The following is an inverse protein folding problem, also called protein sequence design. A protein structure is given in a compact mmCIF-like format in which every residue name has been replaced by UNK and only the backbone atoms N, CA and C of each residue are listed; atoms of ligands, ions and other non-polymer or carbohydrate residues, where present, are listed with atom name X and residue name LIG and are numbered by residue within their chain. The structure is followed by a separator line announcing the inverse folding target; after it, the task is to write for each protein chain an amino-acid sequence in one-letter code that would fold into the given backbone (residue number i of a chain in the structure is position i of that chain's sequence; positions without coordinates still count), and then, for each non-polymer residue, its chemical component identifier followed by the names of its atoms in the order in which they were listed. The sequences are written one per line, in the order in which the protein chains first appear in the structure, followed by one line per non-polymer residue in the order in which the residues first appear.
data_IF_814265728148
#
_entry.id   IF_814265728148
#
_cell.length_a   1.000
_cell.length_b   1.000
_cell.length_c   1.000
_cell.angle_alpha   90.00
_cell.angle_beta   90.00
_cell.angle_gamma   90.00
#
_symmetry.space_group_name_H-M   'P 1'
#
loop_
_entity.id
_entity.type
_entity.pdbx_description
1 polymer ?
#
# COMPACT_ATOMS: atom_id res chain seq x y z
N UNK A 1 60.14 18.75 -9.62
CA UNK A 1 59.11 18.26 -8.76
C UNK A 1 58.87 16.64 -9.46
N UNK A 2 58.78 15.84 -8.09
CA UNK A 2 59.51 14.21 -8.63
C UNK A 2 58.21 13.87 -9.10
N UNK A 3 57.93 12.99 -10.15
CA UNK A 3 56.92 12.39 -11.32
C UNK A 3 55.94 11.51 -9.64
N UNK A 4 56.81 10.74 -8.75
CA UNK A 4 55.76 10.22 -7.19
C UNK A 4 55.31 10.91 -7.01
N UNK A 5 55.88 12.00 -6.45
CA UNK A 5 54.92 12.98 -5.83
C UNK A 5 53.63 13.46 -6.41
N UNK A 6 53.21 14.01 -7.72
CA UNK A 6 52.62 13.85 -8.45
C UNK A 6 51.60 13.14 -8.81
N UNK A 7 52.16 11.64 -8.84
CA UNK A 7 51.14 10.90 -9.11
C UNK A 7 50.50 10.58 -7.92
N UNK A 8 51.01 10.32 -6.89
CA UNK A 8 50.26 10.58 -5.05
C UNK A 8 49.49 11.56 -5.18
N UNK A 9 49.68 13.10 -5.60
CA UNK A 9 48.80 13.99 -4.95
C UNK A 9 47.32 13.67 -5.94
N UNK A 10 47.50 13.21 -7.12
CA UNK A 10 46.48 12.88 -8.76
C UNK A 10 45.83 11.64 -8.05
N UNK A 11 46.17 10.63 -7.54
CA UNK A 11 45.54 9.92 -6.58
C UNK A 11 44.93 9.94 -5.32
N UNK A 12 45.14 10.83 -4.79
CA UNK A 12 44.70 11.46 -3.62
C UNK A 12 43.24 12.22 -4.06
N UNK A 13 43.41 13.06 -5.04
CA UNK A 13 42.82 13.66 -5.54
C UNK A 13 41.18 13.33 -6.01
N UNK A 14 41.75 12.27 -7.38
CA UNK A 14 41.07 11.47 -7.44
C UNK A 14 40.52 10.25 -6.85
N UNK A 15 40.80 10.09 -5.93
CA UNK A 15 40.04 9.12 -5.00
C UNK A 15 38.96 9.72 -4.12
N UNK A 16 40.06 10.91 -3.16
CA UNK A 16 38.94 12.15 -2.50
C UNK A 16 37.93 12.54 -2.93
N UNK A 17 37.96 12.82 -4.84
CA UNK A 17 36.45 13.12 -5.25
C UNK A 17 35.66 11.95 -5.89
N UNK A 18 36.27 11.17 -5.78
CA UNK A 18 35.15 9.90 -6.05
C UNK A 18 34.63 9.26 -4.73
N UNK A 19 35.24 9.83 -3.63
CA UNK A 19 34.41 9.72 -2.55
C UNK A 19 33.32 10.46 -2.13
N UNK A 20 33.67 11.42 -2.04
CA UNK A 20 33.08 12.84 -1.97
C UNK A 20 31.35 12.62 -3.21
N UNK A 21 31.70 11.95 -4.42
CA UNK A 21 30.13 12.34 -5.43
C UNK A 21 29.83 10.71 -5.03
N UNK A 22 29.82 9.54 -4.17
CA UNK A 22 29.52 8.41 -3.66
C UNK A 22 28.85 8.85 -2.43
N UNK A 23 29.35 9.17 -1.43
CA UNK A 23 28.67 9.74 -0.10
C UNK A 23 27.51 10.84 -0.95
N UNK A 24 28.00 12.01 -1.80
CA UNK A 24 26.48 12.85 -2.00
C UNK A 24 25.44 12.44 -2.87
N UNK A 25 25.63 11.11 -3.53
CA UNK A 25 24.60 10.04 -4.16
C UNK A 25 23.85 9.69 -3.07
N UNK A 26 24.56 9.00 -1.92
CA UNK A 26 23.48 8.25 -1.16
C UNK A 26 22.72 9.23 0.00
N UNK A 27 23.49 10.17 0.30
CA UNK A 27 22.78 11.52 0.89
C UNK A 27 21.64 12.00 0.69
N UNK A 28 21.03 12.18 -1.22
CA UNK A 28 20.49 12.77 -1.91
C UNK A 28 18.85 11.30 -2.49
N UNK A 29 19.50 10.60 -1.88
CA UNK A 29 18.18 9.13 -1.95
C UNK A 29 17.52 9.09 -1.34
N UNK A 30 15.73 9.50 -1.23
CA UNK A 30 15.40 9.19 -0.52
C UNK A 30 15.06 7.39 0.58
N UNK A 31 14.62 7.64 1.91
CA UNK A 31 14.83 6.95 2.98
C UNK A 31 13.62 6.41 3.07
N UNK A 32 13.41 5.27 2.51
CA UNK A 32 11.88 4.45 2.77
C UNK A 32 12.27 3.72 4.06
N UNK A 33 10.78 4.03 5.04
CA UNK A 33 10.41 3.59 5.86
C UNK A 33 9.81 2.53 5.73
N UNK A 34 8.39 2.79 5.57
CA UNK A 34 7.15 2.18 5.37
C UNK A 34 6.47 2.18 4.39
N UNK A 35 5.67 1.44 3.66
CA UNK A 35 5.72 -0.43 4.06
C UNK A 35 7.47 -0.64 3.97
N UNK A 36 7.61 -1.88 5.15
CA UNK A 36 8.47 -3.14 4.04
C UNK A 36 8.54 -3.91 3.01
N UNK A 37 9.65 -3.70 2.37
CA UNK A 37 9.62 -5.00 1.15
C UNK A 37 9.13 -6.06 1.43
N UNK A 38 8.42 -6.61 0.74
CA UNK A 38 7.25 -7.74 0.84
C UNK A 38 6.32 -7.83 1.86
N UNK A 39 5.81 -6.32 2.20
CA UNK A 39 4.83 -6.47 3.40
C UNK A 39 3.88 -7.08 2.77
N UNK A 40 2.88 -7.59 3.78
CA UNK A 40 1.63 -7.84 3.29
C UNK A 40 0.52 -7.93 4.84
N UNK A 41 -0.36 -7.45 3.98
CA UNK A 41 -1.72 -6.81 5.39
C UNK A 41 -2.99 -7.22 4.94
N UNK A 42 -4.44 -7.92 5.44
CA UNK A 42 -5.53 -8.03 5.06
C UNK A 42 -6.19 -6.51 5.18
N UNK A 43 -5.10 -5.60 5.85
CA UNK A 43 -5.92 -4.10 5.84
C UNK A 43 -5.62 -3.37 4.92
N UNK A 44 -6.58 -2.96 3.85
CA UNK A 44 -6.51 -2.25 2.71
C UNK A 44 -5.70 -0.63 3.24
N UNK A 45 -6.13 -0.36 4.38
CA UNK A 45 -5.13 1.31 4.87
C UNK A 45 -3.74 0.64 5.09
N UNK A 46 -3.04 1.54 4.31
CA UNK A 46 -1.22 1.06 4.14
C UNK A 46 -0.61 2.46 4.35
N UNK A 47 0.43 2.47 5.70
CA UNK A 47 0.85 3.72 6.21
C UNK A 47 1.81 3.69 5.37
N UNK A 48 2.20 5.09 4.69
CA UNK A 48 3.49 5.42 4.46
C UNK A 48 4.29 6.28 4.78
N UNK A 49 6.10 5.87 4.99
CA UNK A 49 6.60 6.56 5.53
C UNK A 49 7.80 6.24 4.96
N UNK A 50 8.45 7.57 4.93
CA UNK A 50 9.59 7.90 3.90
C UNK A 50 10.48 9.36 4.11
N UNK A 51 11.85 9.44 4.02
CA UNK A 51 12.18 10.90 4.19
C UNK A 51 12.84 11.29 2.74
N UNK A 52 13.07 12.48 2.67
CA UNK A 52 13.91 13.17 1.51
C UNK A 52 13.35 12.60 0.49
N UNK A 53 11.78 12.46 0.01
CA UNK A 53 11.07 12.82 -1.73
C UNK A 53 10.19 13.69 -1.16
N UNK A 54 9.33 13.91 -2.27
CA UNK A 54 8.19 15.12 -2.31
C UNK A 54 7.32 14.23 -2.95
N UNK A 55 7.24 13.29 -3.71
CA UNK A 55 6.07 12.44 -3.66
C UNK A 55 6.43 10.97 -3.31
N UNK A 56 5.44 10.06 -3.56
CA UNK A 56 5.58 8.41 -3.68
C UNK A 56 4.43 8.13 -5.17
N UNK A 57 5.42 6.99 -6.03
CA UNK A 57 4.14 6.79 -6.70
C UNK A 57 3.96 5.18 -6.63
N UNK A 58 2.99 4.87 -6.48
CA UNK A 58 2.22 3.60 -6.20
C UNK A 58 1.74 3.01 -7.79
N UNK A 59 2.00 1.88 -7.96
CA UNK A 59 1.65 1.38 -9.69
C UNK A 59 1.48 -0.74 -9.18
N UNK A 60 0.72 -0.77 -9.87
CA UNK A 60 0.16 -2.67 -10.03
C UNK A 60 1.55 -3.09 -10.55
N UNK A 61 2.04 -2.53 -11.68
CA UNK A 61 3.61 -3.21 -12.12
C UNK A 61 4.73 -2.62 -11.69
N UNK A 62 5.77 -3.39 -12.28
CA UNK A 62 7.22 -2.54 -11.53
C UNK A 62 7.77 -1.50 -12.40
N UNK A 63 7.10 -1.37 -13.50
CA UNK A 63 7.62 -0.65 -14.46
C UNK A 63 6.96 0.70 -14.40
N UNK A 64 6.24 0.64 -13.47
CA UNK A 64 5.21 1.96 -13.20
C UNK A 64 4.98 2.65 -14.93
N UNK A 65 3.71 1.97 -15.50
CA UNK A 65 3.41 2.73 -16.64
C UNK A 65 2.39 3.16 -16.55
N UNK A 66 1.42 3.32 -15.25
CA UNK A 66 0.59 4.01 -15.41
C UNK A 66 0.44 4.27 -13.23
N UNK A 67 1.15 4.97 -13.02
CA UNK A 67 1.18 5.31 -11.65
C UNK A 67 0.48 6.08 -10.96
N UNK A 68 -0.45 5.93 -9.71
CA UNK A 68 -0.95 6.80 -8.66
C UNK A 68 0.21 7.43 -8.31
N UNK A 69 0.13 9.56 -8.52
CA UNK A 69 1.07 9.99 -8.10
C UNK A 69 0.84 10.61 -6.09
N UNK A 70 0.96 10.63 -5.33
CA UNK A 70 0.55 11.28 -4.07
C UNK A 70 1.90 12.31 -3.52
N UNK A 71 1.64 13.41 -3.02
CA UNK A 71 2.45 14.88 -2.36
C UNK A 71 2.62 14.24 -0.60
N UNK A 72 3.56 14.60 -0.76
CA UNK A 72 4.24 14.35 0.88
C UNK A 72 3.09 15.00 1.60
N UNK A 73 2.78 14.19 2.46
CA UNK A 73 1.81 15.01 3.94
C UNK A 73 2.44 13.88 5.06
N UNK A 74 2.77 14.17 6.17
CA UNK A 74 3.57 13.68 7.14
C UNK A 74 1.90 12.54 7.63
N UNK A 75 2.69 11.38 7.84
CA UNK A 75 1.90 9.90 7.32
C UNK A 75 0.66 9.70 6.76
N UNK A 76 1.03 9.54 5.78
CA UNK A 76 0.29 9.54 4.39
C UNK A 76 -0.31 8.08 4.57
N UNK A 77 -1.80 8.15 4.71
CA UNK A 77 -2.09 6.87 4.82
C UNK A 77 -3.01 6.54 3.31
N UNK A 78 -2.71 5.98 2.82
CA UNK A 78 -3.79 5.46 1.21
C UNK A 78 -4.52 4.16 1.75
N UNK A 79 -5.72 4.31 1.19
CA UNK A 79 -6.82 2.94 1.11
C UNK A 79 -6.55 2.21 -0.35
N UNK A 80 -5.84 0.85 -0.35
CA UNK A 80 -5.43 0.53 -1.14
C UNK A 80 -6.91 -0.89 -1.33
N UNK A 81 -7.19 -1.36 -2.59
CA UNK A 81 -7.76 -2.77 -2.83
C UNK A 81 -7.04 -3.67 -2.27
N UNK A 82 -7.65 -4.95 -2.57
CA UNK A 82 -6.65 -6.03 -2.94
C UNK A 82 -5.80 -6.52 -4.27
N UNK A 83 -4.89 -6.59 -3.99
CA UNK A 83 -3.79 -6.66 -4.72
C UNK A 83 -2.27 -6.61 -4.39
N UNK A 84 -1.30 -6.97 -5.75
CA UNK A 84 0.02 -6.76 -5.09
C UNK A 84 0.36 -5.30 -5.55
N UNK A 85 1.29 -4.21 -5.26
CA UNK A 85 1.81 -3.03 -5.20
C UNK A 85 3.29 -2.74 -5.06
N UNK A 86 3.38 -1.93 -6.00
CA UNK A 86 4.67 -1.77 -6.56
C UNK A 86 4.82 -0.21 -6.02
N UNK A 87 5.83 0.29 -5.31
CA UNK A 87 6.30 1.24 -5.08
C UNK A 87 7.44 2.41 -4.93
N UNK A 88 7.65 3.43 -4.87
CA UNK A 88 8.80 4.02 -4.72
C UNK A 88 8.37 5.39 -4.42
N UNK A 89 9.35 6.01 -3.46
CA UNK A 89 9.22 7.50 -3.51
C UNK A 89 10.47 8.17 -4.39
N UNK A 90 10.15 9.77 -4.57
CA UNK A 90 10.72 10.28 -5.83
C UNK A 90 11.27 11.83 -4.79
N UNK A 91 12.77 11.57 -5.12
CA UNK A 91 12.77 13.51 -4.24
C UNK A 91 13.61 13.71 -5.76
N UNK A 92 14.83 14.24 -5.47
CA UNK A 92 16.15 14.38 -6.23
C UNK A 92 15.95 13.45 -7.18
N UNK A 93 16.63 12.28 -6.54
CA UNK A 93 16.28 10.81 -6.62
C UNK A 93 15.90 9.90 -6.51
N UNK A 94 15.02 8.86 -7.13
CA UNK A 94 14.66 7.75 -6.91
C UNK A 94 14.91 6.69 -5.99
N UNK A 95 14.22 6.34 -5.05
CA UNK A 95 14.55 5.44 -4.25
C UNK A 95 14.84 4.46 -5.05
N UNK A 96 15.05 3.16 -3.89
CA UNK A 96 14.50 1.52 -4.39
C UNK A 96 13.18 1.32 -4.62
N UNK A 97 12.71 0.60 -5.57
CA UNK A 97 11.29 -0.15 -5.55
C UNK A 97 10.92 -1.02 -4.65
N UNK A 98 9.95 -0.88 -3.86
CA UNK A 98 9.16 -1.90 -2.93
C UNK A 98 8.10 -2.41 -3.11
N UNK A 99 7.74 -3.98 -2.88
CA UNK A 99 6.85 -4.51 -3.37
C UNK A 99 5.84 -4.54 -2.11
N UNK A 100 4.83 -4.60 -2.44
CA UNK A 100 3.79 -5.13 -1.34
C UNK A 100 2.52 -5.53 -1.67
N UNK A 101 1.89 -6.07 -0.51
CA UNK A 101 0.87 -7.34 -0.99
C UNK A 101 -0.93 -6.65 0.28
N UNK A 102 -1.39 -6.55 -0.62
CA UNK A 102 -2.89 -6.20 0.09
C UNK A 102 -4.00 -7.74 -0.27
N UNK A 103 -3.83 -8.60 0.93
CA UNK A 103 -4.62 -9.59 0.60
C UNK A 103 -6.37 -9.60 0.45
N UNK A 104 -7.13 -10.25 0.04
CA UNK A 104 -8.87 -9.95 -0.31
C UNK A 104 -9.23 -11.02 0.86
N UNK A 105 -9.94 -9.97 1.81
CA UNK A 105 -10.39 -10.76 3.29
C UNK A 105 -12.26 -10.57 2.56
N UNK A 106 -12.85 -11.76 2.65
CA UNK A 106 -14.03 -11.51 2.96
C UNK A 106 -14.63 -11.76 4.32
N UNK A 107 -15.26 -10.72 5.26
CA UNK A 107 -15.55 -11.10 6.53
C UNK A 107 -16.72 -10.55 6.80
N UNK A 108 -17.43 -11.74 6.91
CA UNK A 108 -19.76 -10.98 7.33
C UNK A 108 -19.77 -11.50 9.09
N UNK A 109 -20.10 -9.80 9.17
CA UNK A 109 -20.01 -9.79 10.58
C UNK A 109 -21.87 -9.73 10.93
N UNK A 110 -22.82 -10.54 12.09
CA UNK A 110 -23.70 -9.87 11.94
C UNK A 110 -24.13 -9.49 13.90
N UNK A 111 -24.63 -8.60 13.92
CA UNK A 111 -25.14 -7.45 14.74
C UNK A 111 -26.91 -7.67 15.01
N UNK A 112 -26.82 -7.90 16.54
CA UNK A 112 -28.35 -8.21 16.49
C UNK A 112 -29.07 -6.61 16.60
N UNK A 113 -30.28 -6.19 16.15
CA UNK A 113 -30.56 -4.90 15.98
C UNK A 113 -32.26 -5.05 16.55
N UNK A 114 -32.18 -5.01 17.32
CA UNK A 114 -34.05 -5.32 18.24
C UNK A 114 -34.48 -6.71 17.82
N UNK A 115 -35.66 -7.04 16.92
CA UNK A 115 -35.98 -8.33 16.60
C UNK A 115 -35.26 -8.72 15.68
N UNK A 116 -34.29 -8.02 14.84
CA UNK A 116 -33.22 -8.82 13.55
C UNK A 116 -31.73 -8.31 13.62
N UNK A 117 -31.22 -8.69 12.53
CA UNK A 117 -29.70 -8.43 12.26
C UNK A 117 -29.33 -7.40 11.07
N UNK A 118 -28.58 -6.74 12.06
CA UNK A 118 -27.58 -6.07 11.01
C UNK A 118 -26.58 -6.52 10.22
N UNK A 119 -26.27 -6.56 9.39
CA UNK A 119 -25.18 -7.28 8.83
C UNK A 119 -24.25 -6.48 7.90
N UNK A 120 -22.95 -6.64 9.06
CA UNK A 120 -21.88 -5.66 8.54
C UNK A 120 -20.85 -6.61 7.53
N UNK A 121 -20.34 -5.38 6.39
CA UNK A 121 -19.32 -5.93 5.57
C UNK A 121 -17.73 -5.50 6.66
N UNK A 122 -17.08 -6.56 7.18
CA UNK A 122 -16.40 -6.25 8.18
C UNK A 122 -14.70 -6.47 7.09
N UNK A 123 -15.14 -7.23 6.04
CA UNK A 123 -13.73 -7.68 5.37
C UNK A 123 -13.61 -6.01 4.24
N UNK A 124 -12.31 -6.51 3.33
CA UNK A 124 -11.59 -5.02 2.75
C UNK A 124 -12.10 -5.68 1.15
N UNK A 125 -13.65 -6.10 0.74
CA UNK A 125 -13.63 -6.32 -0.53
C UNK A 125 -15.15 -6.04 -0.39
N UNK A 126 -15.95 -5.42 -1.53
CA UNK A 126 -17.76 -5.29 -1.50
C UNK A 126 -18.00 -6.78 -1.26
N UNK A 127 -19.07 -7.03 -0.55
CA UNK A 127 -20.01 -8.15 -0.23
C UNK A 127 -21.07 -7.88 -1.09
N UNK A 128 -21.33 -9.05 -1.54
CA UNK A 128 -23.04 -10.15 -1.75
C UNK A 128 -23.37 -10.66 -1.27
N UNK A 129 -24.42 -10.13 -0.56
CA UNK A 129 -25.15 -11.20 0.42
C UNK A 129 -26.72 -11.33 0.36
N UNK A 130 -26.51 -12.74 0.17
CA UNK A 130 -27.67 -13.50 -0.08
C UNK A 130 -28.44 -13.59 1.25
N UNK A 131 -29.73 -13.05 1.55
CA UNK A 131 -30.85 -12.85 2.67
C UNK A 131 -31.65 -14.46 2.71
N UNK A 132 -31.98 -15.06 3.61
CA UNK A 132 -32.90 -16.24 3.33
C UNK A 132 -33.53 -16.26 4.77
N UNK A 133 -35.22 -16.57 4.25
CA UNK A 133 -35.90 -17.03 5.70
C UNK A 133 -36.92 -18.17 5.16
N UNK A 134 -36.62 -19.36 6.23
CA UNK A 134 -37.00 -20.67 5.82
C UNK A 134 -36.47 -21.45 4.86
N UNK A 135 -35.50 -21.08 4.36
CA UNK A 135 -34.60 -21.92 2.97
C UNK A 135 -34.59 -20.97 2.21
N UNK A 136 -35.24 -20.50 1.71
CA UNK A 136 -35.63 -19.39 0.41
C UNK A 136 -34.75 -18.02 0.37
N UNK A 137 -34.30 -18.07 -0.76
CA UNK A 137 -33.74 -16.40 -0.78
C UNK A 137 -34.85 -15.78 -0.71
N UNK A 138 -34.98 -14.13 0.08
CA UNK A 138 -35.99 -13.65 0.13
C UNK A 138 -35.51 -12.13 -0.38
N UNK A 139 -34.11 -12.12 -0.22
CA UNK A 139 -33.58 -11.11 -0.71
C UNK A 139 -32.17 -10.85 -0.92
N UNK A 140 -31.63 -9.84 -1.72
CA UNK A 140 -29.63 -9.77 -1.62
C UNK A 140 -29.56 -8.10 -1.37
N UNK A 141 -28.59 -8.33 -0.88
CA UNK A 141 -27.79 -6.53 -0.83
C UNK A 141 -26.35 -6.68 -0.70
N UNK A 142 -25.95 -5.53 -1.32
CA UNK A 142 -24.64 -5.18 -1.29
C UNK A 142 -24.28 -4.15 -0.66
N UNK A 143 -23.13 -4.88 0.26
CA UNK A 143 -22.71 -3.90 1.15
C UNK A 143 -20.88 -3.29 0.23
N UNK A 144 -21.07 -2.23 0.78
CA UNK A 144 -19.82 -1.59 0.21
C UNK A 144 -18.21 -1.58 1.94
N UNK A 145 -17.01 -1.61 1.75
CA UNK A 145 -16.25 -2.21 2.90
C UNK A 145 -16.94 -0.81 4.16
N UNK A 146 -16.99 -1.55 5.20
CA UNK A 146 -17.92 -1.23 6.46
C UNK A 146 -18.57 -0.94 6.28
N UNK A 147 -19.53 -0.92 5.14
CA UNK A 147 -21.48 -1.13 5.30
C UNK A 147 -21.89 -1.77 5.84
N UNK A 148 -23.31 -1.36 6.39
CA UNK A 148 -23.86 -2.06 7.18
C UNK A 148 -25.55 -1.99 6.76
N UNK A 149 -26.28 -3.16 6.74
CA UNK A 149 -28.15 -3.25 6.46
C UNK A 149 -28.58 -4.03 6.87
N UNK A 150 -29.83 -3.49 7.73
CA UNK A 150 -30.83 -4.37 8.61
C UNK A 150 -31.59 -4.82 7.62
N UNK A 151 -31.30 -6.18 7.61
CA UNK A 151 -32.13 -7.31 7.30
C UNK A 151 -32.81 -8.15 7.58
N UNK A 152 -34.01 -8.69 7.85
CA UNK A 152 -34.74 -9.62 8.44
C UNK A 152 -34.51 -11.04 7.68
N UNK A 153 -34.06 -11.76 8.56
CA UNK A 153 -33.61 -13.56 7.45
C UNK A 153 -33.34 -14.44 8.75
N UNK A 154 -33.32 -15.73 8.50
CA UNK A 154 -32.27 -16.85 9.30
C UNK A 154 -31.45 -16.97 9.18
N UNK A 155 -30.86 -16.96 7.69
CA UNK A 155 -29.26 -17.22 7.47
C UNK A 155 -28.99 -15.98 6.55
N UNK A 156 -27.65 -16.10 6.19
CA UNK A 156 -27.12 -14.86 5.49
C UNK A 156 -25.83 -16.02 4.74
N UNK A 157 -25.30 -15.65 3.67
CA UNK A 157 -24.50 -15.97 2.78
C UNK A 157 -23.44 -14.61 1.96
N UNK A 158 -22.58 -14.21 2.80
CA UNK A 158 -21.71 -13.28 1.96
C UNK A 158 -20.79 -13.65 0.66
N UNK A 159 -20.71 -13.60 -0.37
CA UNK A 159 -19.89 -13.58 -1.26
C UNK A 159 -19.24 -12.32 -1.83
N UNK A 160 -17.93 -12.24 -2.72
CA UNK A 160 -17.65 -11.42 -3.17
C UNK A 160 -17.79 -10.73 -4.69
N UNK A 161 -18.21 -9.47 -4.49
CA UNK A 161 -18.79 -8.92 -5.35
C UNK A 161 -17.63 -8.57 -6.59
N UNK A 162 -17.68 -9.35 -7.02
CA UNK A 162 -16.61 -9.19 -8.51
C UNK A 162 -16.80 -8.68 -9.60
#
# INVERSE_FOLDING_TARGET
MDKKIILGIDFFILAGTLALIVFSVGYVQPLLIAPQDGYESNNGAVLFSFEKADVILIDDNIDFSSPDEYHVEDNLVINLKPGVYYWKAVGVLPSEIREFKINSEISLKLKQDGEGYEVVNAGNERLNVDVYSEGKIIGNVVLDVDGSEGVFGDKFVGRSDE
#
